data_IF_749240907765
#
_entry.id   IF_749240907765
#
_cell.length_a   1.000
_cell.length_b   1.000
_cell.length_c   1.000
_cell.angle_alpha   90.00
_cell.angle_beta   90.00
_cell.angle_gamma   90.00
#
_symmetry.space_group_name_H-M   'P 1'
#
loop_
_entity.id
_entity.type
_entity.pdbx_description
1 polymer ?
#
# COMPACT_ATOMS: atom_id res chain seq x y z
N UNK A 1 -16.44 57.99 15.58
CA UNK A 1 -15.80 58.83 17.02
C UNK A 1 -15.92 60.14 16.51
N UNK A 2 -16.34 61.19 15.47
CA UNK A 2 -16.54 62.24 15.46
C UNK A 2 -17.86 62.80 16.56
N UNK A 3 -18.65 62.60 16.33
CA UNK A 3 -20.27 63.08 16.98
C UNK A 3 -20.02 62.70 18.12
N UNK A 4 -19.39 61.67 18.67
CA UNK A 4 -19.59 60.87 20.36
C UNK A 4 -18.54 62.33 21.42
N UNK A 5 -17.86 62.69 20.30
CA UNK A 5 -16.61 63.91 21.30
C UNK A 5 -17.50 65.17 21.11
N UNK A 6 -18.37 65.44 20.05
CA UNK A 6 -19.37 66.73 20.26
C UNK A 6 -20.08 66.68 21.37
N UNK A 7 -20.69 66.28 21.45
CA UNK A 7 -21.86 65.43 22.69
C UNK A 7 -21.34 65.78 24.08
N UNK A 8 -20.05 65.47 24.35
CA UNK A 8 -19.38 65.17 25.30
C UNK A 8 -18.72 66.80 25.93
N UNK A 9 -18.33 67.52 24.84
CA UNK A 9 -18.07 69.14 24.82
C UNK A 9 -19.19 69.99 25.19
N UNK A 10 -20.25 69.65 24.51
CA UNK A 10 -21.60 70.58 24.39
C UNK A 10 -22.06 70.25 25.84
N UNK A 11 -21.79 69.21 26.22
CA UNK A 11 -22.34 68.80 27.79
C UNK A 11 -21.33 69.46 28.77
N UNK A 12 -20.45 69.93 28.35
CA UNK A 12 -19.48 70.20 29.29
C UNK A 12 -19.48 71.96 29.05
N UNK A 13 -19.93 72.23 28.47
CA UNK A 13 -20.40 73.41 28.50
C UNK A 13 -21.28 74.20 29.39
N UNK A 14 -22.59 73.34 29.16
CA UNK A 14 -23.87 73.46 30.32
C UNK A 14 -23.13 73.69 31.00
N UNK A 15 -22.15 72.34 32.10
CA UNK A 15 -22.20 72.28 33.14
C UNK A 15 -21.01 73.37 34.18
N UNK A 16 -20.25 74.38 32.73
CA UNK A 16 -19.80 75.47 32.65
C UNK A 16 -20.85 76.64 33.33
N UNK A 17 -22.01 76.79 32.30
CA UNK A 17 -22.96 77.62 32.49
C UNK A 17 -23.46 77.51 33.73
N UNK A 18 -24.09 76.44 34.26
CA UNK A 18 -24.94 76.15 35.76
C UNK A 18 -23.63 76.32 36.63
N UNK A 19 -22.52 75.86 36.81
CA UNK A 19 -21.68 76.74 38.13
C UNK A 19 -21.26 78.10 37.77
N UNK A 20 -21.29 78.75 36.36
CA UNK A 20 -21.10 80.59 36.26
C UNK A 20 -22.77 81.45 36.72
N UNK A 21 -23.77 80.16 37.12
CA UNK A 21 -25.00 80.49 37.56
C UNK A 21 -25.10 80.61 38.87
N UNK A 22 -24.65 79.25 39.52
CA UNK A 22 -24.66 79.48 41.09
C UNK A 22 -23.66 80.69 41.94
N UNK A 23 -22.56 80.79 40.87
CA UNK A 23 -21.79 81.98 41.27
C UNK A 23 -22.00 83.26 40.95
N UNK A 24 -23.21 83.25 40.27
CA UNK A 24 -23.71 84.59 40.08
C UNK A 24 -24.85 84.86 41.06
N UNK A 25 -25.62 83.88 41.90
CA UNK A 25 -26.19 83.92 42.55
C UNK A 25 -25.59 83.72 44.08
N UNK A 26 -24.09 83.92 44.44
CA UNK A 26 -23.27 83.59 45.89
C UNK A 26 -22.85 84.91 45.76
N UNK A 27 -22.85 86.18 44.74
CA UNK A 27 -22.25 87.50 44.34
C UNK A 27 -23.90 88.73 44.47
N UNK A 28 -23.83 88.42 45.72
CA UNK A 28 -24.66 89.80 46.15
C UNK A 28 -24.78 90.29 47.31
N UNK A 29 -24.12 89.59 48.51
CA UNK A 29 -23.99 90.02 49.65
C UNK A 29 -23.14 91.16 49.91
N UNK A 30 -24.06 92.41 49.42
CA UNK A 30 -22.81 93.51 49.53
C UNK A 30 -24.03 94.23 50.24
N UNK A 31 -23.33 94.60 51.81
CA UNK A 31 -23.79 95.39 52.66
C UNK A 31 -24.85 96.45 52.34
N UNK A 32 -26.05 96.47 51.78
CA UNK A 32 -26.83 97.24 52.04
C UNK A 32 -27.82 97.78 52.94
N UNK A 33 -27.95 98.30 53.90
CA UNK A 33 -28.27 98.86 55.26
C UNK A 33 -30.21 97.92 55.42
N UNK A 34 -30.36 96.79 55.40
CA UNK A 34 -31.83 96.42 55.67
C UNK A 34 -32.48 96.56 56.71
N UNK A 35 -32.57 98.28 57.37
CA UNK A 35 -33.10 99.09 57.85
C UNK A 35 -33.72 99.54 57.03
N UNK A 36 -35.75 99.36 56.89
CA UNK A 36 -36.41 100.19 55.58
C UNK A 36 -36.61 101.45 56.95
N UNK A 37 -37.07 102.22 56.46
CA UNK A 37 -38.02 103.70 56.63
C UNK A 37 -38.83 103.16 57.48
N UNK A 38 -39.40 103.70 58.42
CA UNK A 38 -40.50 103.14 59.19
C UNK A 38 -41.73 103.54 58.29
N UNK A 39 -41.59 104.51 57.75
CA UNK A 39 -42.81 104.46 56.15
C UNK A 39 -42.77 103.72 55.35
N UNK A 40 -41.90 102.96 55.06
CA UNK A 40 -41.38 102.04 54.09
C UNK A 40 -41.70 100.54 54.80
N UNK A 41 -41.39 100.12 56.03
CA UNK A 41 -41.83 99.11 57.10
C UNK A 41 -43.64 99.31 56.93
N UNK A 42 -44.00 99.98 57.61
CA UNK A 42 -45.40 100.32 57.05
C UNK A 42 -46.18 100.20 56.04
N UNK A 43 -45.84 100.82 55.14
CA UNK A 43 -46.08 100.45 53.95
C UNK A 43 -46.17 99.09 53.13
N UNK A 44 -44.79 98.30 53.33
CA UNK A 44 -44.68 97.12 52.82
C UNK A 44 -45.65 95.90 54.15
N UNK A 45 -45.96 96.32 55.11
CA UNK A 45 -46.57 95.44 56.04
C UNK A 45 -47.98 95.38 55.86
N UNK A 46 -48.57 96.44 55.66
CA UNK A 46 -49.80 96.77 54.85
C UNK A 46 -50.47 96.24 53.74
N UNK A 47 -49.17 95.78 53.00
CA UNK A 47 -48.78 95.36 51.89
C UNK A 47 -49.13 93.77 51.94
N UNK A 48 -48.37 93.47 52.80
CA UNK A 48 -48.10 91.84 52.93
C UNK A 48 -49.40 91.16 54.04
N UNK A 49 -49.43 92.06 54.52
CA UNK A 49 -51.11 91.88 55.12
C UNK A 49 -52.23 91.34 54.37
N UNK A 50 -52.47 92.29 53.31
CA UNK A 50 -53.64 92.53 52.25
C UNK A 50 -53.31 91.45 51.69
N UNK A 51 -51.75 90.89 51.09
CA UNK A 51 -51.87 89.45 50.71
C UNK A 51 -52.05 88.78 51.47
N UNK A 52 -52.13 88.48 52.85
CA UNK A 52 -52.10 87.87 53.50
C UNK A 52 -53.69 87.76 53.97
N UNK A 53 -54.46 88.81 53.45
CA UNK A 53 -56.33 88.93 53.60
C UNK A 53 -56.58 88.52 52.36
N UNK A 54 -55.62 88.31 51.15
CA UNK A 54 -55.75 87.66 50.02
C UNK A 54 -55.65 85.91 49.65
N UNK A 55 -54.97 85.46 50.62
CA UNK A 55 -54.10 84.44 50.73
C UNK A 55 -55.27 83.91 51.68
N UNK A 56 -56.16 84.55 52.45
CA UNK A 56 -57.69 83.80 53.30
C UNK A 56 -58.01 83.68 52.13
N UNK A 57 -58.38 85.04 51.57
CA UNK A 57 -59.29 84.80 50.31
C UNK A 57 -59.69 83.78 49.98
N UNK A 58 -58.25 83.32 48.86
CA UNK A 58 -58.14 82.06 47.99
C UNK A 58 -58.40 81.01 49.30
N UNK A 59 -58.04 80.74 50.20
CA UNK A 59 -58.22 79.54 51.31
C UNK A 59 -59.26 79.46 51.90
N UNK A 60 -60.64 80.53 51.27
CA UNK A 60 -61.84 80.57 51.88
C UNK A 60 -62.45 80.34 50.81
N UNK A 61 -62.63 80.88 49.34
CA UNK A 61 -63.19 79.97 48.20
C UNK A 61 -63.15 78.99 47.84
N UNK A 62 -62.10 78.01 48.71
CA UNK A 62 -62.04 76.76 48.57
C UNK A 62 -62.68 75.80 49.71
N UNK A 63 -63.81 75.10 49.22
CA UNK A 63 -64.56 74.58 50.43
C UNK A 63 -63.82 73.62 51.40
N UNK A 64 -62.81 73.40 51.69
CA UNK A 64 -62.40 72.46 53.23
C UNK A 64 -61.51 73.27 54.02
N UNK A 65 -61.41 72.71 55.48
CA UNK A 65 -60.93 73.54 56.40
C UNK A 65 -59.20 73.02 56.56
N UNK A 66 -58.53 74.10 56.90
CA UNK A 66 -56.62 73.39 57.13
C UNK A 66 -56.40 73.04 57.95
N UNK A 67 -56.14 71.92 57.69
CA UNK A 67 -54.96 71.34 58.08
C UNK A 67 -53.75 72.05 58.32
N UNK A 68 -52.94 72.63 59.70
CA UNK A 68 -52.08 72.71 60.27
C UNK A 68 -51.44 71.71 60.43
N UNK A 69 -50.10 71.54 59.46
CA UNK A 69 -48.81 70.74 60.17
C UNK A 69 -47.47 71.52 59.96
N UNK A 70 -47.26 71.43 61.36
CA UNK A 70 -45.40 71.87 62.04
C UNK A 70 -44.80 71.34 60.32
N UNK A 71 -44.14 72.03 59.43
CA UNK A 71 -42.96 71.76 58.06
C UNK A 71 -42.25 71.87 58.71
N UNK A 72 -41.27 71.00 59.45
CA UNK A 72 -40.00 70.99 59.27
C UNK A 72 -40.17 69.98 58.00
N UNK A 73 -38.86 70.82 57.38
CA UNK A 73 -38.55 69.67 56.05
C UNK A 73 -37.65 68.69 56.13
N UNK A 74 -38.06 67.82 55.69
CA UNK A 74 -37.97 66.54 54.99
C UNK A 74 -36.52 66.61 54.18
N UNK A 75 -35.36 66.10 54.44
CA UNK A 75 -34.14 66.58 53.36
C UNK A 75 -34.88 65.22 52.18
N UNK A 76 -34.40 65.16 50.94
CA UNK A 76 -35.54 65.06 49.76
C UNK A 76 -34.37 63.42 49.75
N UNK A 77 -33.14 63.56 50.61
CA UNK A 77 -32.14 62.39 50.73
C UNK A 77 -33.45 61.33 51.52
N UNK A 78 -34.36 61.73 52.65
CA UNK A 78 -34.90 60.60 53.45
C UNK A 78 -35.82 60.34 53.11
N UNK A 79 -36.73 61.17 51.67
CA UNK A 79 -37.95 60.99 51.41
C UNK A 79 -37.88 60.03 49.72
N UNK A 80 -36.10 59.92 49.33
CA UNK A 80 -35.97 58.94 48.37
C UNK A 80 -34.82 57.91 48.55
N UNK A 81 -34.21 58.21 49.64
CA UNK A 81 -33.45 56.90 50.34
C UNK A 81 -34.02 55.53 50.27
N UNK A 82 -35.22 55.82 50.33
CA UNK A 82 -35.94 54.58 50.36
C UNK A 82 -36.54 53.70 49.42
N UNK A 83 -35.72 52.94 48.13
CA UNK A 83 -36.33 52.47 46.73
C UNK A 83 -37.08 51.59 47.47
N UNK A 84 -38.69 51.48 46.57
CA UNK A 84 -39.34 50.75 46.90
C UNK A 84 -40.13 50.54 48.36
N UNK A 85 -40.84 51.21 48.62
CA UNK A 85 -42.76 51.04 47.96
C UNK A 85 -43.31 52.57 49.07
N UNK A 86 -44.02 53.22 48.12
CA UNK A 86 -44.98 53.54 48.92
C UNK A 86 -45.74 52.89 49.53
N UNK A 87 -46.48 52.98 50.69
CA UNK A 87 -47.26 52.52 51.37
C UNK A 87 -48.54 53.05 50.79
N UNK A 88 -49.12 52.89 50.38
CA UNK A 88 -50.51 53.29 49.70
C UNK A 88 -50.94 54.69 50.54
N UNK A 89 -51.33 55.81 50.39
CA UNK A 89 -51.81 56.39 51.66
C UNK A 89 -53.16 55.97 51.41
N UNK A 90 -53.67 55.50 52.60
CA UNK A 90 -54.97 54.80 52.68
C UNK A 90 -55.98 55.71 53.47
N UNK A 91 -57.23 56.37 52.81
CA UNK A 91 -57.74 57.26 53.66
C UNK A 91 -58.88 56.28 54.78
N UNK A 92 -58.55 56.81 55.67
CA UNK A 92 -58.79 56.72 57.05
C UNK A 92 -59.88 56.29 57.53
N UNK A 93 -61.12 57.13 56.64
CA UNK A 93 -62.47 56.53 57.33
C UNK A 93 -62.98 55.50 56.03
N UNK A 94 -61.98 55.40 54.81
CA UNK A 94 -62.91 54.03 53.13
C UNK A 94 -62.02 53.24 53.20
N UNK A 95 -60.87 53.29 53.66
CA UNK A 95 -60.01 52.14 53.47
C UNK A 95 -59.62 51.73 51.95
N UNK A 96 -59.31 52.66 50.71
CA UNK A 96 -59.66 52.62 49.54
C UNK A 96 -58.18 52.99 49.18
N UNK A 97 -57.50 52.93 48.27
CA UNK A 97 -56.01 53.19 47.39
C UNK A 97 -56.59 54.52 47.21
N UNK A 98 -55.83 55.33 47.36
CA UNK A 98 -56.31 56.93 47.07
C UNK A 98 -55.32 57.40 45.82
N UNK A 99 -55.91 57.41 44.58
CA UNK A 99 -55.47 58.14 43.28
C UNK A 99 -54.63 59.25 43.03
N UNK A 100 -53.39 58.81 42.99
CA UNK A 100 -52.43 60.31 42.87
C UNK A 100 -52.96 60.76 41.52
N UNK A 101 -53.75 60.65 40.56
CA UNK A 101 -54.32 61.89 39.58
C UNK A 101 -55.52 62.35 40.20
N UNK A 102 -56.34 62.00 41.47
CA UNK A 102 -57.31 62.61 41.92
C UNK A 102 -56.86 64.23 41.65
N UNK A 103 -58.42 64.72 41.75
CA UNK A 103 -58.13 66.13 42.34
C UNK A 103 -57.88 66.18 43.31
N UNK A 104 -58.50 65.89 44.49
CA UNK A 104 -58.00 65.90 45.90
C UNK A 104 -56.53 65.58 46.72
N UNK A 105 -55.68 65.12 45.71
CA UNK A 105 -54.32 65.07 45.85
C UNK A 105 -53.45 66.24 45.00
N UNK A 106 -54.49 66.80 44.36
CA UNK A 106 -53.73 68.42 43.65
C UNK A 106 -54.27 69.52 44.65
N UNK A 107 -55.39 69.40 45.34
CA UNK A 107 -55.66 70.43 46.19
C UNK A 107 -55.41 70.54 47.72
N UNK A 108 -54.73 68.66 48.31
CA UNK A 108 -53.98 68.89 49.26
C UNK A 108 -52.89 69.20 48.88
N UNK A 109 -52.04 69.58 47.81
CA UNK A 109 -50.68 69.79 47.81
C UNK A 109 -51.04 71.27 47.81
N UNK A 110 -52.03 72.35 46.87
CA UNK A 110 -52.11 73.55 46.81
C UNK A 110 -52.31 74.17 48.19
N UNK A 111 -53.28 73.22 49.21
CA UNK A 111 -53.72 73.31 50.74
C UNK A 111 -52.09 73.78 51.33
N UNK A 112 -51.09 72.88 51.02
CA UNK A 112 -49.68 73.28 51.61
C UNK A 112 -49.00 73.66 51.30
N UNK A 113 -49.27 73.90 49.97
CA UNK A 113 -48.27 75.26 49.36
C UNK A 113 -48.87 76.71 49.71
N UNK A 114 -50.30 76.61 50.37
CA UNK A 114 -51.05 77.97 50.62
C UNK A 114 -50.25 78.36 52.15
N UNK A 115 -50.48 77.32 52.91
CA UNK A 115 -50.18 77.33 54.21
C UNK A 115 -48.84 77.52 54.61
N UNK A 116 -48.15 76.97 53.76
CA UNK A 116 -46.64 77.11 53.71
C UNK A 116 -46.05 78.77 53.26
N UNK A 117 -46.57 79.71 52.55
CA UNK A 117 -46.86 80.36 51.85
C UNK A 117 -47.43 81.75 53.08
N UNK A 118 -48.37 81.62 53.49
CA UNK A 118 -49.03 82.18 54.39
C UNK A 118 -48.00 82.33 55.89
N UNK A 119 -47.45 81.53 56.20
CA UNK A 119 -46.54 81.26 56.89
C UNK A 119 -45.15 81.76 57.00
N UNK A 120 -44.86 81.76 55.70
CA UNK A 120 -43.35 82.65 55.48
C UNK A 120 -43.44 84.19 55.63
N UNK A 121 -44.96 84.83 54.94
CA UNK A 121 -45.66 86.03 54.89
C UNK A 121 -45.65 86.52 56.56
N UNK A 122 -46.48 85.71 57.26
CA UNK A 122 -46.66 85.96 58.47
C UNK A 122 -45.16 85.96 59.26
N UNK A 123 -43.99 85.15 59.26
CA UNK A 123 -43.20 85.42 59.82
C UNK A 123 -42.27 86.58 59.27
N UNK A 124 -42.48 86.83 57.69
CA UNK A 124 -41.64 88.10 57.41
C UNK A 124 -42.34 89.26 57.99
N UNK A 125 -43.64 89.34 58.90
CA UNK A 125 -44.71 90.43 59.03
C UNK A 125 -44.04 90.21 60.64
N UNK A 126 -44.10 89.65 61.23
CA UNK A 126 -43.68 89.57 62.70
C UNK A 126 -41.89 90.02 62.61
N UNK A 127 -41.23 89.91 61.47
CA UNK A 127 -39.63 90.19 61.41
C UNK A 127 -39.77 91.62 60.93
N UNK A 128 -40.35 92.25 60.40
CA UNK A 128 -40.56 93.57 60.01
C UNK A 128 -41.16 94.69 61.11
N UNK A 129 -42.26 94.16 61.72
CA UNK A 129 -42.39 94.61 62.78
C UNK A 129 -41.72 95.08 63.91
N UNK A 130 -40.93 93.72 64.06
CA UNK A 130 -40.51 94.04 65.60
C UNK A 130 -38.97 94.39 65.30
N UNK A 131 -38.49 93.82 63.58
CA UNK A 131 -37.04 94.29 63.70
C UNK A 131 -36.90 95.15 62.39
N UNK A 132 -37.88 96.06 61.40
CA UNK A 132 -37.43 96.90 60.99
C UNK A 132 -36.76 96.45 59.72
N UNK A 133 -36.80 94.96 59.23
CA UNK A 133 -35.44 94.33 58.57
C UNK A 133 -36.12 92.93 57.82
N UNK A 134 -35.89 92.35 56.71
CA UNK A 134 -36.48 91.48 55.53
C UNK A 134 -36.18 90.25 55.53
N UNK A 135 -34.84 90.33 56.29
CA UNK A 135 -34.25 89.19 56.54
C UNK A 135 -34.57 87.74 56.22
N UNK A 136 -35.64 87.64 57.15
CA UNK A 136 -36.24 86.21 57.55
C UNK A 136 -36.62 85.97 55.72
N UNK A 137 -37.95 86.48 55.03
CA UNK A 137 -38.09 86.47 53.87
C UNK A 137 -36.57 86.03 52.65
N UNK A 138 -35.67 86.55 52.77
CA UNK A 138 -34.36 86.48 52.19
C UNK A 138 -33.76 85.29 52.73
N UNK A 139 -33.66 84.87 53.53
CA UNK A 139 -33.29 82.90 53.87
C UNK A 139 -34.18 82.47 53.42
N UNK A 140 -35.28 82.58 53.70
CA UNK A 140 -36.64 81.62 52.65
C UNK A 140 -36.65 81.58 51.40
N UNK A 141 -36.22 82.70 50.47
CA UNK A 141 -35.90 82.99 49.07
C UNK A 141 -34.86 82.24 48.41
N UNK A 142 -33.44 81.89 49.59
CA UNK A 142 -32.66 81.30 49.66
C UNK A 142 -32.24 79.81 49.92
N UNK A 143 -32.97 79.84 50.81
CA UNK A 143 -33.91 77.94 50.57
C UNK A 143 -34.35 77.73 49.97
N UNK A 144 -35.20 77.85 49.36
CA UNK A 144 -36.35 77.55 48.30
C UNK A 144 -35.35 77.69 46.83
N UNK A 145 -34.16 78.49 46.88
CA UNK A 145 -33.80 78.58 45.58
C UNK A 145 -32.48 76.98 45.24
N UNK A 146 -32.07 77.03 47.04
CA UNK A 146 -30.93 76.05 46.51
C UNK A 146 -31.99 74.80 46.77
N UNK A 147 -32.65 74.42 47.22
CA UNK A 147 -33.59 73.19 47.38
C UNK A 147 -34.22 73.18 46.05
N UNK A 148 -34.32 74.07 45.29
CA UNK A 148 -34.67 74.05 43.72
C UNK A 148 -33.23 73.30 43.01
N UNK A 149 -32.53 73.96 43.41
CA UNK A 149 -31.51 73.60 43.13
C UNK A 149 -30.99 72.08 43.11
N UNK A 150 -31.32 71.57 44.21
CA UNK A 150 -30.83 70.37 44.84
C UNK A 150 -31.58 69.37 43.73
N UNK A 151 -33.25 69.46 44.20
CA UNK A 151 -34.14 68.75 42.75
C UNK A 151 -33.34 68.74 41.39
N UNK A 152 -33.14 69.93 40.83
CA UNK A 152 -32.56 69.96 39.76
C UNK A 152 -31.27 69.20 39.25
N UNK A 153 -30.67 69.08 39.93
CA UNK A 153 -28.86 68.13 40.48
C UNK A 153 -29.30 66.76 39.82
N UNK A 154 -30.63 66.30 41.24
CA UNK A 154 -31.07 65.35 41.04
C UNK A 154 -31.63 64.67 39.99
N UNK A 155 -32.49 65.25 39.39
CA UNK A 155 -32.91 65.13 38.12
C UNK A 155 -32.49 64.96 36.74
N UNK A 156 -31.19 66.01 37.31
CA UNK A 156 -29.99 65.54 36.05
C UNK A 156 -29.39 64.34 35.92
N UNK A 157 -29.08 64.01 37.51
CA UNK A 157 -28.58 62.95 37.56
C UNK A 157 -29.36 61.21 37.15
N UNK A 158 -30.89 61.30 37.44
CA UNK A 158 -31.75 60.44 37.03
C UNK A 158 -31.71 60.23 35.62
N UNK A 159 -31.54 61.41 34.77
CA UNK A 159 -31.73 61.23 32.98
C UNK A 159 -30.46 60.68 33.34
N UNK A 160 -29.06 61.21 33.27
CA UNK A 160 -28.23 60.52 32.78
C UNK A 160 -28.40 58.79 33.28
N UNK A 161 -28.38 58.74 34.31
CA UNK A 161 -28.59 57.30 34.82
C UNK A 161 -30.02 56.28 33.74
N UNK A 162 -30.75 56.30 33.50
CA UNK A 162 -32.11 56.28 32.63
C UNK A 162 -31.09 56.54 31.45
N UNK A 163 -30.31 57.15 30.95
CA UNK A 163 -29.62 57.32 29.68
C UNK A 163 -28.51 55.87 29.67
N UNK A 164 -28.02 56.08 30.35
CA UNK A 164 -26.74 54.61 30.72
C UNK A 164 -27.74 53.45 30.47
N UNK A 165 -28.89 53.26 30.92
CA UNK A 165 -29.38 51.86 31.02
C UNK A 165 -29.94 51.59 29.95
N UNK A 166 -31.09 52.72 29.46
CA UNK A 166 -31.13 52.63 27.69
C UNK A 166 -29.54 51.61 26.76
N UNK A 167 -28.35 52.45 27.09
CA UNK A 167 -27.47 52.16 26.12
C UNK A 167 -26.64 50.02 26.70
N UNK A 168 -27.00 50.27 28.08
CA UNK A 168 -26.49 48.78 28.58
C UNK A 168 -27.71 47.85 27.67
N UNK A 169 -28.83 48.35 27.80
CA UNK A 169 -29.59 47.35 27.23
C UNK A 169 -29.49 47.30 25.60
N UNK A 170 -29.40 48.20 25.02
CA UNK A 170 -28.77 48.08 23.72
C UNK A 170 -27.65 47.50 23.30
N UNK A 171 -26.47 47.58 23.94
CA UNK A 171 -25.53 46.97 24.16
C UNK A 171 -25.64 45.74 24.35
N UNK A 172 -26.81 44.94 25.38
CA UNK A 172 -26.89 43.65 25.86
C UNK A 172 -27.39 43.03 24.47
N UNK A 173 -28.30 43.43 24.16
CA UNK A 173 -29.05 43.07 23.00
C UNK A 173 -28.36 42.72 21.55
N UNK A 174 -27.22 43.89 21.66
CA UNK A 174 -26.23 44.04 20.51
C UNK A 174 -25.26 42.47 20.64
N UNK A 175 -24.82 42.26 21.92
CA UNK A 175 -24.11 41.20 22.11
C UNK A 175 -24.85 40.39 21.96
N UNK A 176 -25.89 39.88 22.06
CA UNK A 176 -26.34 38.87 22.18
C UNK A 176 -26.84 38.24 20.91
N UNK A 177 -26.69 39.35 20.28
CA UNK A 177 -27.40 39.50 18.41
C UNK A 177 -25.65 38.87 18.09
N UNK A 178 -24.67 38.86 18.08
CA UNK A 178 -23.68 38.92 17.97
C UNK A 178 -23.04 37.63 18.51
N UNK A 179 -23.76 36.74 19.43
CA UNK A 179 -23.10 35.60 20.19
C UNK A 179 -24.07 34.66 18.90
N UNK A 180 -25.24 35.04 18.75
CA UNK A 180 -26.29 33.93 17.95
C UNK A 180 -25.26 34.35 16.50
N UNK A 181 -25.05 34.82 15.94
CA UNK A 181 -24.39 34.76 14.89
C UNK A 181 -23.18 34.38 14.66
N UNK A 182 -22.52 34.30 15.88
CA UNK A 182 -20.92 33.37 15.76
C UNK A 182 -21.53 32.00 16.54
N UNK A 183 -22.50 31.52 17.27
CA UNK A 183 -22.83 30.48 17.26
C UNK A 183 -23.39 29.68 15.69
N UNK A 184 -24.17 29.86 15.05
CA UNK A 184 -24.37 29.66 13.93
C UNK A 184 -23.47 29.49 13.00
N UNK A 185 -22.56 30.38 12.93
CA UNK A 185 -21.38 30.67 12.09
C UNK A 185 -20.37 29.25 12.52
N UNK A 186 -19.90 28.86 13.71
CA UNK A 186 -19.58 28.01 14.67
C UNK A 186 -20.18 26.72 14.37
N UNK A 187 -21.64 26.50 14.27
CA UNK A 187 -22.44 25.12 13.70
C UNK A 187 -22.58 24.55 12.42
N UNK A 188 -22.07 25.88 11.22
CA UNK A 188 -21.82 25.65 9.64
C UNK A 188 -20.37 25.18 9.58
N UNK A 189 -19.43 25.52 10.29
CA UNK A 189 -18.17 24.98 10.62
C UNK A 189 -17.79 23.87 10.62
N UNK A 190 -19.12 23.50 12.08
CA UNK A 190 -18.98 22.03 12.58
C UNK A 190 -19.61 21.16 11.64
N UNK A 191 -20.66 21.80 11.13
CA UNK A 191 -21.53 20.73 9.97
C UNK A 191 -20.50 20.82 9.04
N UNK A 192 -19.85 21.23 8.45
CA UNK A 192 -18.89 20.78 7.39
C UNK A 192 -17.58 19.71 7.85
N UNK A 193 -17.05 20.49 8.30
CA UNK A 193 -16.43 19.78 9.57
C UNK A 193 -16.59 17.79 9.15
N UNK A 194 -17.86 17.76 9.67
CA UNK A 194 -18.49 16.22 10.27
C UNK A 194 -18.40 15.72 8.73
N UNK A 195 -19.25 16.40 7.82
CA UNK A 195 -19.21 16.40 6.17
C UNK A 195 -17.68 15.94 5.53
N UNK A 196 -16.55 16.86 5.80
CA UNK A 196 -15.67 16.28 5.30
C UNK A 196 -14.80 15.20 5.85
N UNK A 197 -14.85 14.59 7.19
CA UNK A 197 -14.61 13.85 8.10
C UNK A 197 -15.30 12.25 7.69
N UNK A 198 -16.91 12.53 7.58
CA UNK A 198 -17.51 11.07 6.94
C UNK A 198 -17.24 11.13 5.54
N UNK A 199 -16.53 11.93 4.47
CA UNK A 199 -16.16 12.12 3.47
C UNK A 199 -15.19 11.18 3.25
N UNK A 200 -13.80 11.80 4.29
CA UNK A 200 -12.42 10.80 3.75
C UNK A 200 -12.61 9.59 4.42
N UNK A 201 -13.54 9.30 5.45
CA UNK A 201 -13.75 7.94 6.12
C UNK A 201 -14.50 6.86 5.13
N UNK A 202 -15.87 7.88 4.26
CA UNK A 202 -16.31 6.77 2.90
C UNK A 202 -15.01 6.35 1.99
N UNK A 203 -14.41 7.66 1.57
CA UNK A 203 -13.72 7.06 0.23
C UNK A 203 -12.37 6.50 1.08
N UNK A 204 -12.17 6.60 1.83
CA UNK A 204 -10.85 5.45 2.50
C UNK A 204 -11.27 4.20 2.67
N UNK A 205 -12.53 4.41 3.03
CA UNK A 205 -13.14 2.35 3.24
C UNK A 205 -13.42 2.06 1.63
N UNK A 206 -13.58 3.24 0.64
CA UNK A 206 -14.03 2.07 -0.43
C UNK A 206 -12.87 2.04 -0.98
N UNK A 207 -11.33 3.08 -1.24
CA UNK A 207 -10.36 2.57 -1.47
C UNK A 207 -9.65 1.45 -0.71
N UNK A 208 -9.65 1.21 0.34
CA UNK A 208 -8.73 -0.24 1.10
C UNK A 208 -9.97 -1.32 0.46
N UNK A 209 -11.17 -1.00 0.46
CA UNK A 209 -11.59 -2.53 -0.01
C UNK A 209 -11.73 -2.80 -1.43
N UNK A 210 -11.33 -1.76 -2.51
CA UNK A 210 -10.90 -1.42 -3.67
C UNK A 210 -9.04 -2.54 -4.18
N UNK A 211 -8.53 -1.91 -3.67
CA UNK A 211 -7.42 -2.17 -3.17
C UNK A 211 -6.93 -3.67 -2.51
N UNK A 212 -7.36 -3.84 -2.06
CA UNK A 212 -8.04 -5.56 -1.17
C UNK A 212 -8.17 -6.47 -2.11
N UNK A 213 -9.70 -6.16 -2.75
CA UNK A 213 -9.99 -6.88 -4.11
C UNK A 213 -8.97 -6.76 -4.92
N UNK A 214 -8.58 -5.71 -5.47
CA UNK A 214 -7.46 -5.53 -6.60
C UNK A 214 -6.63 -6.59 -6.24
N UNK A 215 -5.48 -6.60 -5.20
CA UNK A 215 -4.41 -7.59 -4.56
C UNK A 215 -4.74 -8.91 -4.86
N UNK A 216 -6.05 -8.94 -4.18
CA UNK A 216 -6.40 -10.64 -4.08
C UNK A 216 -6.45 -10.77 -6.10
N UNK A 217 -7.20 -10.23 -6.62
CA UNK A 217 -7.58 -10.64 -8.26
C UNK A 217 -6.33 -10.97 -8.91
N UNK A 218 -5.38 -9.57 -8.35
CA UNK A 218 -3.79 -9.74 -8.73
C UNK A 218 -3.02 -11.10 -8.53
N UNK A 219 -3.43 -11.58 -7.37
CA UNK A 219 -2.49 -12.48 -6.67
C UNK A 219 -3.23 -13.89 -7.12
N UNK A 220 -4.38 -14.36 -7.58
CA UNK A 220 -5.29 -15.09 -8.08
C UNK A 220 -4.85 -15.11 -9.82
N UNK A 221 -4.64 -13.89 -10.08
CA UNK A 221 -4.08 -14.40 -11.51
C UNK A 221 -2.71 -14.64 -11.87
N UNK A 222 -1.89 -14.30 -10.79
CA UNK A 222 -0.34 -14.63 -10.66
C UNK A 222 -0.45 -16.35 -10.56
N UNK A 223 -0.89 -16.60 -9.86
CA UNK A 223 -1.15 -18.01 -9.11
C UNK A 223 -1.23 -19.11 -10.35
N UNK A 224 -2.68 -18.42 -11.22
CA UNK A 224 -3.15 -19.05 -12.37
C UNK A 224 -2.22 -19.23 -13.36
N UNK A 225 -1.93 -17.87 -13.73
CA UNK A 225 -0.28 -17.60 -14.48
C UNK A 225 0.95 -19.00 -14.21
N UNK A 226 1.04 -18.66 -13.16
CA UNK A 226 2.73 -19.83 -12.72
C UNK A 226 1.67 -21.52 -12.81
N UNK A 227 0.82 -21.25 -12.09
CA UNK A 227 0.19 -23.06 -12.69
C UNK A 227 -0.19 -23.15 -13.60
N UNK A 228 -0.19 -22.59 -14.77
CA UNK A 228 -0.09 -22.70 -16.30
C UNK A 228 1.12 -22.84 -16.82
N UNK A 229 2.10 -22.19 -16.58
CA UNK A 229 3.28 -22.49 -16.59
C UNK A 229 3.66 -23.67 -16.54
N UNK A 230 3.64 -23.76 -15.02
CA UNK A 230 4.44 -25.19 -14.13
C UNK A 230 3.52 -26.55 -15.22
N UNK A 231 2.47 -26.47 -15.29
CA UNK A 231 1.58 -27.66 -16.03
C UNK A 231 2.27 -27.75 -17.31
N UNK A 232 2.37 -26.72 -17.91
CA UNK A 232 2.71 -26.83 -19.28
C UNK A 232 4.45 -27.09 -19.24
N UNK A 233 5.15 -27.12 -18.19
CA UNK A 233 6.51 -27.46 -18.14
C UNK A 233 6.72 -29.19 -17.97
N UNK A 234 5.67 -29.55 -16.96
CA UNK A 234 5.40 -30.82 -16.42
C UNK A 234 5.02 -31.73 -17.92
N UNK A 235 4.28 -30.97 -18.79
CA UNK A 235 3.62 -32.00 -20.00
C UNK A 235 4.72 -31.81 -20.87
N UNK A 236 5.79 -31.21 -21.05
CA UNK A 236 7.00 -31.33 -22.09
C UNK A 236 7.80 -31.98 -21.29
N UNK A 237 8.37 -31.80 -19.90
CA UNK A 237 8.61 -33.01 -19.15
C UNK A 237 8.71 -34.76 -18.80
N UNK A 238 7.16 -35.02 -19.04
CA UNK A 238 6.81 -36.06 -19.03
C UNK A 238 6.92 -36.50 -20.93
N UNK A 239 6.62 -35.68 -21.91
CA UNK A 239 6.84 -36.22 -23.37
C UNK A 239 8.65 -36.34 -23.49
N UNK A 240 9.65 -36.07 -22.93
CA UNK A 240 10.58 -35.68 -22.89
C UNK A 240 11.12 -37.16 -22.38
N UNK A 241 10.89 -37.48 -21.41
CA UNK A 241 10.84 -38.32 -20.31
C UNK A 241 10.54 -39.71 -21.00
N UNK A 242 9.30 -40.08 -21.61
CA UNK A 242 8.70 -41.01 -22.45
C UNK A 242 9.44 -41.20 -23.99
N UNK A 243 10.10 -39.83 -24.60
CA UNK A 243 10.87 -40.15 -25.85
C UNK A 243 12.43 -40.14 -25.41
N UNK A 244 12.66 -40.50 -23.94
CA UNK A 244 14.06 -41.04 -23.66
C UNK A 244 13.69 -42.13 -23.23
N UNK A 245 13.06 -42.87 -23.03
CA UNK A 245 12.47 -44.56 -22.30
C UNK A 245 12.54 -45.16 -23.71
N UNK A 246 11.37 -43.81 -24.57
CA UNK A 246 11.62 -45.25 -26.12
C UNK A 246 13.12 -45.29 -26.42
N UNK A 247 13.67 -44.60 -26.54
CA UNK A 247 14.83 -44.37 -27.05
C UNK A 247 15.71 -45.35 -26.50
N UNK A 248 15.83 -45.69 -25.38
CA UNK A 248 16.48 -46.26 -24.01
C UNK A 248 16.03 -47.64 -24.58
N UNK A 249 15.09 -47.91 -24.90
CA UNK A 249 14.73 -49.37 -25.53
C UNK A 249 14.78 -49.55 -26.57
N UNK A 250 14.48 -48.83 -27.45
CA UNK A 250 15.28 -49.05 -28.79
C UNK A 250 16.68 -49.22 -29.09
N UNK A 251 17.80 -48.96 -27.85
CA UNK A 251 18.73 -48.86 -28.15
C UNK A 251 19.23 -50.32 -27.59
N UNK A 252 18.27 -50.75 -26.26
CA UNK A 252 18.44 -52.33 -25.68
C UNK A 252 18.14 -52.97 -26.65
N UNK A 253 16.87 -52.81 -27.82
CA UNK A 253 16.75 -53.66 -28.89
C UNK A 253 18.09 -54.02 -29.98
N UNK A 254 18.49 -52.94 -30.46
CA UNK A 254 19.66 -52.51 -31.27
C UNK A 254 20.58 -53.59 -30.81
N UNK A 255 21.10 -52.86 -29.42
CA UNK A 255 22.31 -54.06 -28.57
C UNK A 255 21.65 -55.75 -28.57
N UNK A 256 20.99 -55.64 -28.53
CA UNK A 256 20.49 -57.37 -28.23
C UNK A 256 20.13 -58.47 -29.57
N UNK A 257 20.09 -57.13 -30.83
CA UNK A 257 19.90 -57.73 -31.95
C UNK A 257 20.89 -57.58 -32.55
N UNK A 258 22.46 -56.79 -32.38
CA UNK A 258 23.90 -57.04 -32.85
C UNK A 258 24.09 -58.10 -32.21
N UNK A 259 24.06 -58.54 -31.13
CA UNK A 259 24.74 -59.47 -30.17
C UNK A 259 24.22 -60.58 -30.38
N UNK A 260 22.53 -61.08 -30.90
CA UNK A 260 22.85 -62.00 -31.43
C UNK A 260 23.44 -62.39 -33.03
N UNK A 261 23.34 -61.33 -33.70
CA UNK A 261 23.60 -61.50 -35.12
C UNK A 261 25.55 -61.53 -35.00
N UNK A 262 26.10 -60.92 -33.90
CA UNK A 262 27.62 -61.51 -34.13
C UNK A 262 27.66 -63.05 -33.57
N UNK A 263 27.03 -63.35 -32.49
CA UNK A 263 26.54 -64.92 -32.07
C UNK A 263 26.28 -65.78 -33.10
N UNK A 264 25.43 -65.09 -34.41
CA UNK A 264 25.25 -66.08 -35.44
C UNK A 264 26.10 -66.56 -36.28
N UNK A 265 26.80 -65.31 -36.44
CA UNK A 265 28.20 -64.94 -37.50
C UNK A 265 29.42 -65.68 -37.07
N UNK A 266 29.37 -65.89 -35.75
CA UNK A 266 30.97 -67.04 -34.88
C UNK A 266 29.89 -68.13 -34.69
N UNK A 267 29.18 -68.76 -34.72
CA UNK A 267 28.85 -70.04 -34.48
C UNK A 267 28.96 -70.25 -36.29
N UNK A 268 28.50 -69.67 -37.31
CA UNK A 268 28.61 -69.95 -38.68
C UNK A 268 30.50 -69.73 -39.15
N UNK A 269 31.07 -68.67 -38.77
CA UNK A 269 32.60 -69.00 -39.11
C UNK A 269 33.12 -69.98 -38.08
N UNK A 270 32.88 -70.84 -37.22
CA UNK A 270 33.40 -71.95 -36.49
C UNK A 270 33.13 -73.26 -37.16
N UNK A 271 31.62 -73.17 -37.70
CA UNK A 271 31.12 -74.22 -38.71
C UNK A 271 32.49 -74.42 -40.00
N UNK A 272 32.30 -73.24 -40.76
CA UNK A 272 33.39 -73.01 -41.64
C UNK A 272 34.90 -73.44 -41.33
N UNK A 273 35.15 -73.44 -40.44
CA UNK A 273 36.56 -73.19 -39.62
C UNK A 273 36.71 -74.62 -39.39
N UNK A 274 36.15 -75.69 -38.74
CA UNK A 274 35.58 -76.59 -38.96
C UNK A 274 35.49 -77.67 -39.96
N UNK A 275 34.35 -76.91 -40.82
CA UNK A 275 34.68 -78.10 -42.54
C UNK A 275 36.18 -77.62 -43.03
N UNK A 276 37.00 -76.58 -43.25
CA UNK A 276 37.65 -76.79 -43.70
C UNK A 276 39.40 -77.26 -43.05
N UNK A 277 38.98 -77.30 -41.69
CA UNK A 277 39.80 -78.73 -40.79
C UNK A 277 39.13 -79.54 -41.40
N UNK A 278 38.50 -80.44 -41.32
CA UNK A 278 38.27 -81.63 -42.09
C UNK A 278 38.36 -81.70 -43.36
N UNK A 279 38.53 -81.17 -44.00
CA UNK A 279 38.69 -81.14 -45.82
C UNK A 279 40.04 -81.21 -46.16
N UNK A 280 41.04 -79.98 -45.23
CA UNK A 280 42.16 -80.61 -45.03
C UNK A 280 42.72 -81.87 -44.68
N UNK A 281 42.10 -82.32 -43.49
CA UNK A 281 42.51 -83.70 -43.08
C UNK A 281 42.15 -84.92 -44.64
N UNK A 282 41.35 -84.51 -44.62
CA UNK A 282 40.79 -85.35 -45.78
C UNK A 282 41.79 -85.31 -47.05
N UNK A 283 42.58 -84.71 -47.20
CA UNK A 283 43.29 -84.05 -48.25
C UNK A 283 44.47 -84.44 -48.00
N UNK A 284 44.76 -84.05 -46.39
CA UNK A 284 46.78 -84.67 -46.03
C UNK A 284 46.74 -86.33 -46.05
N UNK A 285 45.24 -86.95 -45.74
CA UNK A 285 45.08 -88.15 -45.81
C UNK A 285 45.12 -89.14 -47.26
N UNK A 286 44.23 -88.47 -48.30
CA UNK A 286 44.57 -88.33 -49.84
C UNK A 286 46.11 -88.67 -50.34
N UNK A 287 46.96 -87.30 -49.60
CA UNK A 287 47.99 -87.12 -50.11
C UNK A 287 49.40 -88.57 -49.39
N UNK A 288 48.74 -88.80 -48.37
CA UNK A 288 49.71 -89.70 -47.63
C UNK A 288 49.36 -91.12 -48.31
N UNK A 289 48.05 -91.59 -48.98
CA UNK A 289 47.43 -92.70 -49.74
C UNK A 289 48.48 -92.48 -50.79
N UNK A 290 48.10 -91.78 -51.54
CA UNK A 290 48.84 -91.14 -52.86
C UNK A 290 50.65 -91.69 -52.73
N UNK A 291 51.02 -91.05 -51.89
CA UNK A 291 53.17 -91.13 -51.78
C UNK A 291 52.73 -92.80 -51.51
N UNK A 292 51.73 -93.32 -50.63
CA UNK A 292 52.24 -94.54 -49.87
C UNK A 292 52.09 -95.82 -51.30
N UNK A 293 50.74 -95.53 -52.45
CA UNK A 293 50.90 -96.03 -53.52
C UNK A 293 52.06 -95.68 -54.56
N UNK A 294 52.20 -94.22 -54.63
CA UNK A 294 53.52 -94.09 -55.33
C UNK A 294 54.76 -94.89 -55.12
N UNK A 295 55.18 -94.60 -53.77
CA UNK A 295 56.33 -95.44 -53.21
C UNK A 295 56.04 -97.39 -53.64
N UNK A 296 54.65 -97.84 -53.34
CA UNK A 296 54.54 -99.14 -53.80
C UNK A 296 54.57 -99.59 -55.61
N UNK A 297 54.02 -98.77 -56.34
CA UNK A 297 54.57 -98.34 -57.65
C UNK A 297 56.01 -98.01 -57.86
N UNK A 298 56.91 -97.37 -57.02
CA UNK A 298 57.94 -97.18 -57.26
C UNK A 298 59.20 -98.77 -56.69
N UNK A 299 58.73 -99.36 -55.67
CA UNK A 299 59.14 -100.58 -55.56
C UNK A 299 58.91 -101.73 -56.50
N UNK A 300 57.96 -101.85 -56.97
CA UNK A 300 57.46 -102.61 -57.78
C UNK A 300 58.03 -102.50 -59.12
N UNK A 301 58.18 -101.47 -60.01
CA UNK A 301 59.18 -100.64 -61.10
C UNK A 301 60.49 -100.99 -61.04
N UNK A 302 60.93 -101.27 -59.72
CA UNK A 302 62.38 -101.30 -59.49
C UNK A 302 62.37 -102.80 -59.46
N UNK A 303 61.65 -103.67 -58.90
CA UNK A 303 61.48 -105.31 -58.81
C UNK A 303 61.72 -105.85 -60.26
N UNK A 304 60.81 -104.74 -60.78
CA UNK A 304 60.27 -105.58 -62.71
C UNK A 304 61.89 -105.07 -63.66
N UNK A 305 62.31 -104.09 -63.41
CA UNK A 305 63.76 -103.42 -63.89
C UNK A 305 64.68 -104.57 -63.39
N UNK A 306 64.92 -104.81 -62.05
CA UNK A 306 66.03 -105.96 -61.65
C UNK A 306 65.96 -106.84 -62.41
N UNK A 307 64.64 -107.62 -62.59
CA UNK A 307 63.95 -108.72 -63.11
C UNK A 307 64.12 -109.19 -64.51
N UNK A 308 64.35 -107.59 -65.06
CA UNK A 308 64.00 -107.40 -66.61
C UNK A 308 65.93 -107.51 -66.89
N UNK A 309 66.69 -106.98 -66.19
CA UNK A 309 67.96 -107.04 -66.41
C UNK A 309 68.59 -108.03 -66.22
N UNK A 310 68.18 -109.25 -64.41
CA UNK A 310 68.46 -110.18 -64.61
C UNK A 310 68.42 -111.22 -65.57
N UNK A 311 66.94 -111.29 -66.18
CA UNK A 311 66.88 -112.20 -67.12
C UNK A 311 67.45 -111.65 -68.48
N UNK A 312 68.06 -110.74 -68.92
CA UNK A 312 68.43 -109.75 -70.41
C UNK A 312 69.70 -109.83 -70.12
N UNK A 313 70.55 -110.28 -68.90
CA UNK A 313 71.85 -110.61 -69.04
C UNK A 313 71.97 -112.30 -68.83
N UNK A 314 70.87 -113.53 -68.41
CA UNK A 314 70.64 -115.27 -68.70
C UNK A 314 70.43 -114.95 -70.30
N UNK A 315 70.05 -113.96 -71.01
CA UNK A 315 69.46 -114.42 -72.76
C UNK A 315 71.02 -113.99 -73.35
N UNK A 316 71.55 -112.87 -72.73
CA UNK A 316 73.12 -112.46 -73.29
C UNK A 316 74.20 -113.60 -73.27
N UNK A 317 74.36 -114.04 -71.89
CA UNK A 317 74.74 -115.53 -71.40
C UNK A 317 74.99 -116.53 -72.31
N UNK A 318 73.58 -117.02 -72.70
CA UNK A 318 72.71 -118.02 -73.79
C UNK A 318 73.25 -117.49 -75.13
N UNK A 319 73.28 -116.32 -75.36
CA UNK A 319 73.91 -115.92 -76.83
C UNK A 319 75.61 -116.45 -76.90
N UNK A 320 75.85 -115.44 -75.79
CA UNK A 320 77.23 -116.18 -75.81
C UNK A 320 77.87 -117.24 -75.89
N UNK A 321 76.87 -118.09 -75.14
CA UNK A 321 77.19 -119.80 -75.03
C UNK A 321 76.96 -120.60 -76.76
N UNK A 322 75.62 -120.22 -77.28
CA UNK A 322 75.38 -120.58 -78.32
C UNK A 322 76.51 -119.61 -79.55
N UNK A 323 77.05 -118.91 -79.29
CA UNK A 323 78.37 -118.46 -80.44
C UNK A 323 79.82 -119.23 -79.56
N UNK A 324 80.00 -119.13 -78.68
CA UNK A 324 80.88 -120.62 -78.22
C UNK A 324 80.49 -121.71 -78.90
N UNK A 325 79.86 -122.50 -78.84
CA UNK A 325 79.08 -123.76 -79.39
C UNK A 325 79.23 -123.31 -81.15
N UNK A 326 78.83 -122.33 -81.78
CA UNK A 326 79.01 -122.66 -83.30
C UNK A 326 80.66 -121.99 -83.22
N UNK A 327 81.64 -121.51 -82.45
CA UNK A 327 82.77 -121.57 -83.10
C UNK A 327 83.47 -122.71 -83.12
N UNK A 328 82.77 -123.48 -81.97
CA UNK A 328 83.60 -124.71 -81.59
C UNK A 328 83.22 -126.07 -82.69
N UNK A 329 82.13 -125.47 -83.12
CA UNK A 329 81.89 -126.71 -84.47
C UNK A 329 82.39 -126.01 -85.69
N UNK A 330 82.18 -124.59 -86.09
CA UNK A 330 83.22 -123.89 -86.74
C UNK A 330 84.72 -124.97 -87.03
N UNK A 331 84.93 -124.62 -85.77
CA UNK A 331 86.51 -125.17 -85.98
C UNK A 331 86.98 -126.88 -86.12
N UNK A 332 85.76 -127.58 -85.33
CA UNK A 332 85.80 -128.69 -85.32
C UNK A 332 85.50 -129.51 -87.42
N UNK A 333 84.66 -128.38 -88.06
CA UNK A 333 84.49 -128.63 -89.31
C UNK A 333 85.67 -128.22 -90.15
N UNK A 334 86.72 -127.23 -89.56
CA UNK A 334 87.70 -126.85 -90.22
C UNK A 334 88.34 -127.89 -90.18
N UNK A 335 89.06 -128.40 -88.80
CA UNK A 335 89.33 -129.87 -88.63
C UNK A 335 89.15 -130.99 -89.16
N UNK A 336 87.98 -131.16 -89.87
CA UNK A 336 87.36 -132.33 -90.42
C UNK A 336 87.88 -131.81 -91.92
N UNK A 337 88.15 -130.94 -92.27
CA UNK A 337 88.25 -130.57 -93.89
C UNK A 337 89.97 -130.40 -94.08
N UNK A 338 90.73 -130.34 -93.05
CA UNK A 338 92.13 -130.50 -92.98
C UNK A 338 92.58 -131.30 -92.30
N UNK A 339 91.62 -132.43 -91.71
CA UNK A 339 92.28 -134.16 -91.62
C UNK A 339 91.26 -134.83 -93.27
N UNK A 340 90.63 -134.12 -94.21
CA UNK A 340 90.44 -134.85 -95.15
C UNK A 340 90.99 -134.51 -96.35
N UNK A 341 91.73 -133.31 -96.19
CA UNK A 341 93.63 -132.78 -97.22
C UNK A 341 94.47 -133.80 -97.07
N UNK A 342 94.40 -134.29 -95.62
CA UNK A 342 95.38 -134.97 -95.26
C UNK A 342 95.46 -135.91 -95.78
N UNK A 343 94.45 -137.08 -95.79
CA UNK A 343 93.75 -138.50 -96.13
C UNK A 343 93.90 -138.34 -97.36
N UNK A 344 93.59 -136.97 -98.09
CA UNK A 344 93.60 -137.37 -99.81
C UNK A 344 94.77 -137.05 -99.90
N UNK A 345 96.20 -136.38 -99.43
CA UNK A 345 97.56 -136.66 -99.43
C UNK A 345 98.29 -137.90 -99.34
N UNK A 346 98.09 -138.75 -98.14
CA UNK A 346 98.14 -140.20 -97.82
C UNK A 346 97.69 -141.15 -98.81
N UNK A 347 96.23 -141.04 -99.15
CA UNK A 347 96.01 -142.03 -100.07
C UNK A 347 96.50 -141.44 -101.71
N UNK A 348 96.83 -140.36 -102.04
CA UNK A 348 97.47 -140.44 -103.28
C UNK A 348 99.29 -140.75 -103.09
N UNK A 349 99.85 -141.02 -102.01
CA UNK A 349 101.32 -141.38 -101.70
C UNK A 349 100.95 -142.97 -101.54
N UNK A 350 100.22 -143.68 -101.50
CA UNK A 350 99.92 -144.86 -100.83
C UNK A 350 99.40 -145.15 -102.34
N UNK A 351 98.87 -144.85 -103.48
CA UNK A 351 98.58 -145.38 -104.82
C UNK A 351 99.77 -145.17 -105.43
N UNK A 352 100.64 -144.48 -104.96
CA UNK A 352 102.00 -144.74 -105.96
C UNK A 352 103.41 -146.02 -105.96
N UNK A 353 103.17 -146.54 -104.98
CA UNK A 353 104.06 -147.53 -104.17
C UNK A 353 103.61 -148.92 -104.11
N UNK A 354 102.32 -149.86 -104.69
CA UNK A 354 102.17 -150.69 -104.99
C UNK A 354 102.36 -152.35 -104.55
N UNK A 355 101.83 -152.01 -103.06
CA UNK A 355 101.42 -153.57 -102.51
C UNK A 355 99.86 -153.65 -101.79
N UNK A 356 99.61 -155.06 -101.33
CA UNK A 356 97.65 -155.35 -101.62
C UNK A 356 97.42 -156.72 -101.08
N UNK A 357 96.82 -156.04 -99.70
CA UNK A 357 96.42 -157.26 -98.25
C UNK A 357 95.08 -156.92 -97.63
N UNK A 358 94.60 -157.26 -96.48
CA UNK A 358 93.38 -158.59 -97.10
C UNK A 358 92.84 -158.90 -96.34
N UNK A 359 91.30 -158.32 -96.38
CA UNK A 359 90.07 -158.65 -96.09
C UNK A 359 89.49 -159.02 -94.65
N UNK A 360 88.32 -158.37 -94.24
CA UNK A 360 87.02 -159.06 -93.22
C UNK A 360 87.51 -158.42 -91.81
N UNK A 361 86.67 -158.48 -90.71
CA UNK A 361 85.43 -158.87 -90.20
C UNK A 361 84.56 -157.68 -89.51
N UNK A 362 83.49 -157.22 -89.32
CA UNK A 362 81.76 -158.02 -89.24
C UNK A 362 80.92 -157.21 -88.14
N UNK A 363 80.14 -157.26 -87.58
CA UNK A 363 78.98 -156.69 -87.49
C UNK A 363 78.43 -157.19 -85.53
N UNK A 364 77.86 -156.60 -84.73
CA UNK A 364 76.59 -155.98 -85.18
C UNK A 364 75.96 -155.23 -83.87
N UNK A 365 74.63 -154.61 -84.46
CA UNK A 365 73.25 -153.94 -84.01
C UNK A 365 73.59 -153.93 -82.03
N UNK A 366 72.70 -152.65 -81.66
CA UNK A 366 72.10 -152.52 -80.41
C UNK A 366 71.37 -151.33 -80.62
N UNK A 367 70.18 -151.37 -80.19
CA UNK A 367 68.64 -150.60 -79.88
C UNK A 367 69.14 -148.94 -79.90
#
# INVERSE_FOLDING_TARGET
>A
MSHANKEKEDFFEEGKKYKKKQKRLSIKNTNVTTQLNELETVFITSVLESLIEMLKVLSQSNDKPLVYKETTYITLEDRLGKFYQEPPLIDQETNAPVDLDSKDAKFRKIQKELAYLKGMITKSIEHLTLKGNYTALEDFVIFEIFKQMEEDELLLQEKKIQQTLVNIKADIVRQKELFDEKTLDLDQQLATMKDEVFRVLLTSNIEARYIDKWETARADQHFYQCARMENKLKETLAKVKLETDNEIQAHKNIINFLNQEIKRLGCECEAWLLKLKQDSDKADVEIKHAKEVLEGLRKTKQETTDLFEFRQGQLLEREQEKERLRREEEMQVLRAAMARRIQGWWRAILLRRRLRALRRKAKPKGK
#
